data_IF_438941468736
#
_entry.id   IF_438941468736
#
_cell.length_a   1.000
_cell.length_b   1.000
_cell.length_c   1.000
_cell.angle_alpha   90.00
_cell.angle_beta   90.00
_cell.angle_gamma   90.00
#
_symmetry.space_group_name_H-M   'P 1'
#
loop_
_entity.id
_entity.type
_entity.pdbx_description
1 polymer ?
#
# COMPACT_ATOMS: atom_id res chain seq x y z
N UNK A 1 6.33 -13.87 7.24
CA UNK A 1 7.07 -14.55 6.14
C UNK A 1 7.96 -15.83 7.22
N UNK A 2 8.87 -15.33 7.97
CA UNK A 2 9.42 -16.47 8.58
C UNK A 2 8.61 -17.01 9.33
N UNK A 3 7.73 -17.25 9.71
CA UNK A 3 6.42 -18.05 10.52
C UNK A 3 6.28 -19.52 9.58
N UNK A 4 6.10 -18.43 8.48
CA UNK A 4 6.12 -19.64 7.53
C UNK A 4 7.07 -20.42 6.78
N UNK A 5 8.13 -20.32 7.14
CA UNK A 5 9.73 -20.82 6.91
C UNK A 5 10.20 -20.05 5.56
N UNK A 6 9.73 -18.69 4.94
CA UNK A 6 10.26 -18.25 4.16
C UNK A 6 11.67 -17.36 4.91
N UNK A 7 12.93 -17.36 4.25
CA UNK A 7 14.18 -17.20 4.34
C UNK A 7 14.02 -15.39 4.25
N UNK A 8 14.33 -14.73 5.50
CA UNK A 8 14.10 -13.51 5.81
C UNK A 8 15.25 -13.41 6.54
N UNK A 9 16.27 -12.09 6.03
CA UNK A 9 16.97 -11.35 7.24
C UNK A 9 16.79 -11.52 8.95
N UNK A 10 17.81 -11.52 9.49
CA UNK A 10 17.36 -11.25 11.00
C UNK A 10 17.56 -9.44 11.45
N UNK A 11 16.11 -9.38 11.78
CA UNK A 11 15.82 -7.83 12.31
C UNK A 11 14.95 -7.98 13.85
N UNK A 12 15.17 -6.56 14.05
CA UNK A 12 14.13 -6.22 15.40
C UNK A 12 13.78 -4.14 14.66
N UNK A 13 12.09 -4.54 15.23
CA UNK A 13 11.86 -3.25 14.96
C UNK A 13 11.96 -2.70 16.14
N UNK A 14 12.37 -1.27 16.07
CA UNK A 14 12.44 0.18 17.13
C UNK A 14 10.94 1.20 17.07
N UNK A 15 10.58 1.17 18.11
CA UNK A 15 9.31 2.42 17.71
C UNK A 15 10.16 3.66 19.36
N UNK A 16 11.49 3.47 19.63
CA UNK A 16 12.04 4.17 20.64
C UNK A 16 13.69 4.09 20.36
N UNK A 17 13.95 4.88 20.70
CA UNK A 17 15.87 4.96 21.01
C UNK A 17 16.25 3.66 22.13
N UNK A 18 15.78 3.39 22.88
CA UNK A 18 15.53 2.48 23.77
C UNK A 18 15.72 1.17 23.58
N UNK A 19 14.78 0.96 22.59
CA UNK A 19 14.88 -0.44 21.56
C UNK A 19 15.90 -0.05 20.41
N UNK A 20 15.97 0.70 19.94
CA UNK A 20 17.23 1.08 18.82
C UNK A 20 18.57 0.20 19.73
N UNK A 21 18.97 1.02 20.67
CA UNK A 21 20.05 0.65 21.55
C UNK A 21 20.26 -1.09 21.79
N UNK A 22 19.06 -1.86 22.51
CA UNK A 22 18.92 -2.73 22.43
C UNK A 22 18.84 -3.49 21.65
N UNK A 23 18.44 -3.32 20.17
CA UNK A 23 18.38 -3.84 18.96
C UNK A 23 20.61 -4.07 18.46
N UNK A 24 20.65 -3.38 18.69
CA UNK A 24 22.49 -2.76 18.12
C UNK A 24 22.95 -4.17 19.00
N UNK A 25 22.80 -4.08 20.20
CA UNK A 25 23.63 -4.49 21.59
C UNK A 25 23.17 -6.45 21.25
N UNK A 26 21.88 -6.72 21.06
CA UNK A 26 21.85 -8.07 20.93
C UNK A 26 21.57 -8.61 19.04
N UNK A 27 21.21 -8.01 18.12
CA UNK A 27 21.53 -8.56 16.81
C UNK A 27 23.04 -8.67 16.93
N UNK A 28 23.87 -8.43 17.02
CA UNK A 28 25.79 -8.70 17.03
C UNK A 28 26.14 -8.78 15.75
N UNK A 29 25.58 -8.57 14.65
CA UNK A 29 26.37 -8.75 13.17
C UNK A 29 27.44 -7.83 12.70
N UNK A 30 27.71 -8.24 11.58
CA UNK A 30 28.84 -7.92 11.24
C UNK A 30 28.53 -6.32 10.42
N UNK A 31 27.31 -6.22 10.33
CA UNK A 31 27.25 -5.12 9.20
C UNK A 31 25.29 -4.76 9.73
N UNK A 32 24.90 -3.87 9.63
CA UNK A 32 23.57 -3.31 10.24
C UNK A 32 22.85 -2.99 8.95
N UNK A 33 21.93 -3.00 8.80
CA UNK A 33 20.71 -2.26 8.05
C UNK A 33 19.65 -1.67 8.59
N UNK A 34 19.35 -0.69 8.62
CA UNK A 34 18.39 0.62 9.03
C UNK A 34 17.60 1.02 8.11
N UNK A 35 16.01 0.78 8.39
CA UNK A 35 15.56 1.07 6.99
C UNK A 35 14.31 1.78 8.24
N UNK A 36 13.86 3.30 7.33
CA UNK A 36 12.65 3.56 8.13
C UNK A 36 11.52 2.58 7.50
N UNK A 37 10.71 2.44 8.26
CA UNK A 37 9.12 1.83 8.22
C UNK A 37 8.22 2.48 7.70
N UNK A 38 7.73 2.71 6.42
CA UNK A 38 6.78 3.53 5.86
C UNK A 38 6.07 2.79 4.48
N UNK A 39 4.87 2.64 4.25
CA UNK A 39 4.29 1.62 3.40
C UNK A 39 4.86 2.13 2.19
N UNK A 40 5.43 3.12 1.46
CA UNK A 40 5.26 4.15 0.65
C UNK A 40 6.57 3.51 0.12
N UNK A 41 7.51 3.50 -1.11
CA UNK A 41 8.05 2.75 -1.87
C UNK A 41 9.21 3.75 -1.95
N UNK A 42 10.17 3.02 -2.28
CA UNK A 42 11.49 4.23 -2.94
C UNK A 42 12.33 5.25 -1.60
N UNK A 43 12.05 4.48 -0.25
CA UNK A 43 12.41 4.82 0.87
C UNK A 43 13.85 5.22 0.64
N UNK A 44 15.14 4.59 0.13
CA UNK A 44 16.66 4.83 -0.17
C UNK A 44 16.95 5.74 -0.43
N UNK A 45 16.06 6.53 -1.36
CA UNK A 45 16.14 8.39 -2.27
C UNK A 45 15.24 9.06 -1.56
N UNK A 46 14.70 8.97 -0.64
CA UNK A 46 13.63 9.92 0.09
C UNK A 46 14.55 11.16 1.15
N UNK A 47 14.12 12.08 1.72
CA UNK A 47 14.75 12.56 2.36
C UNK A 47 13.64 13.37 3.04
N UNK A 48 13.91 13.53 4.58
CA UNK A 48 13.47 13.56 6.25
C UNK A 48 12.99 15.05 6.17
N UNK A 49 11.94 15.77 7.09
CA UNK A 49 11.77 16.55 7.26
C UNK A 49 13.27 17.49 8.09
N UNK A 50 13.82 16.83 8.59
CA UNK A 50 15.02 17.17 9.69
C UNK A 50 16.48 17.48 8.44
N UNK A 51 16.24 17.38 6.96
CA UNK A 51 16.78 17.54 5.78
C UNK A 51 17.72 16.01 6.03
N UNK A 52 17.73 14.94 6.52
CA UNK A 52 18.51 13.87 6.48
C UNK A 52 17.72 13.41 5.62
N UNK A 53 19.11 12.54 4.60
CA UNK A 53 18.69 12.12 3.50
C UNK A 53 18.65 10.26 3.35
N UNK A 54 17.63 9.70 2.67
CA UNK A 54 17.97 8.40 2.88
C UNK A 54 17.35 7.51 3.74
N UNK A 55 16.41 7.00 3.46
CA UNK A 55 15.70 5.80 4.80
C UNK A 55 16.01 4.90 4.83
N UNK A 56 17.23 4.21 4.17
CA UNK A 56 17.75 3.39 4.22
C UNK A 56 19.68 3.12 4.19
N UNK A 57 20.10 3.27 5.32
CA UNK A 57 21.20 3.34 5.66
C UNK A 57 21.89 1.82 6.58
N UNK A 58 23.37 1.89 6.01
CA UNK A 58 24.17 0.67 6.52
C UNK A 58 24.98 1.10 7.65
N UNK A 59 25.82 0.48 8.52
CA UNK A 59 26.73 1.00 9.27
C UNK A 59 27.57 -0.28 10.01
N UNK A 60 28.69 -0.46 10.30
CA UNK A 60 29.23 -1.61 10.83
C UNK A 60 29.75 -1.17 12.49
N UNK A 61 29.36 -0.18 12.92
CA UNK A 61 29.42 0.49 13.89
C UNK A 61 28.33 0.24 14.91
N UNK A 62 27.97 -0.58 15.58
CA UNK A 62 27.27 -0.55 17.17
C UNK A 62 26.90 0.70 17.49
N UNK A 63 27.18 1.72 17.82
CA UNK A 63 27.00 2.87 18.43
C UNK A 63 26.64 4.11 17.31
N UNK A 64 26.83 3.45 16.08
CA UNK A 64 26.22 4.43 14.74
C UNK A 64 24.40 4.19 14.89
N UNK A 65 24.08 3.24 15.11
CA UNK A 65 22.70 2.75 15.16
C UNK A 65 21.50 3.54 15.42
N UNK A 66 21.96 4.07 16.69
CA UNK A 66 21.43 5.02 17.52
C UNK A 66 21.04 6.01 17.02
N UNK A 67 22.25 6.82 16.94
CA UNK A 67 21.98 7.91 15.87
C UNK A 67 21.62 8.06 14.46
N UNK A 68 21.40 7.12 13.81
CA UNK A 68 20.57 6.90 12.51
C UNK A 68 19.08 6.74 12.82
N UNK A 69 18.78 5.90 13.25
CA UNK A 69 17.89 5.78 14.39
C UNK A 69 16.42 7.02 14.64
N UNK A 70 17.56 7.68 15.47
CA UNK A 70 17.16 8.91 15.91
C UNK A 70 17.25 10.15 14.88
N UNK A 71 17.93 10.32 13.94
CA UNK A 71 17.56 10.95 12.92
C UNK A 71 16.49 10.65 11.79
N UNK A 72 15.67 9.42 11.90
CA UNK A 72 14.20 9.01 11.00
C UNK A 72 13.41 8.85 12.27
N UNK A 73 12.98 8.51 13.27
CA UNK A 73 12.63 7.99 14.07
C UNK A 73 11.81 9.54 14.54
N UNK A 74 10.11 9.25 14.64
CA UNK A 74 9.61 10.66 14.85
C UNK A 74 9.00 11.85 13.68
N UNK A 75 10.04 12.07 12.23
CA UNK A 75 10.30 12.44 11.31
C UNK A 75 9.77 12.10 10.28
N UNK A 76 9.22 13.21 9.36
CA UNK A 76 8.43 12.79 7.66
C UNK A 76 9.74 12.34 7.18
N UNK A 77 9.00 11.01 6.59
CA UNK A 77 10.21 10.76 5.08
C UNK A 77 9.21 11.20 4.03
N UNK A 78 9.64 11.95 3.09
CA UNK A 78 8.87 12.21 1.86
C UNK A 78 9.87 11.48 0.55
N UNK A 79 9.28 10.66 -0.21
CA UNK A 79 10.00 9.46 -1.44
C UNK A 79 8.77 10.47 -2.35
N UNK A 80 9.07 9.74 -3.50
CA UNK A 80 8.58 9.77 -5.24
C UNK A 80 7.13 9.33 -4.98
N UNK A 81 6.46 8.22 -4.19
CA UNK A 81 5.64 7.87 -3.91
C UNK A 81 4.57 8.36 -2.71
N UNK A 82 5.33 8.84 -1.89
CA UNK A 82 4.58 9.57 -0.58
C UNK A 82 3.48 11.33 -1.24
N UNK A 83 2.65 11.37 -0.71
CA UNK A 83 2.16 12.69 -1.11
C UNK A 83 2.14 13.78 0.11
N UNK A 84 2.29 14.86 -0.73
CA UNK A 84 2.26 16.61 0.09
C UNK A 84 4.04 16.41 1.52
N UNK A 85 3.69 16.08 2.27
CA UNK A 85 4.84 16.58 3.19
C UNK A 85 5.78 15.04 3.57
N UNK A 86 5.15 14.41 2.73
CA UNK A 86 5.73 12.77 3.14
C UNK A 86 5.49 12.07 4.55
N UNK A 87 5.19 10.51 4.96
CA UNK A 87 5.12 10.18 6.30
C UNK A 87 5.76 10.13 7.40
N UNK A 88 4.91 10.25 8.53
CA UNK A 88 5.80 10.17 9.56
C UNK A 88 6.27 8.94 9.98
N UNK A 89 7.70 8.79 10.29
CA UNK A 89 8.31 7.25 10.11
C UNK A 89 8.03 7.15 11.78
N UNK A 90 7.36 6.23 12.73
CA UNK A 90 6.63 5.81 13.84
C UNK A 90 7.58 4.46 13.95
N UNK A 91 7.97 3.85 13.50
CA UNK A 91 9.04 2.55 13.73
C UNK A 91 10.19 2.86 12.22
N UNK A 92 11.49 2.29 13.07
CA UNK A 92 12.62 1.71 12.44
C UNK A 92 13.10 0.31 12.49
N UNK A 93 13.20 -0.57 11.45
CA UNK A 93 13.99 -1.52 11.44
C UNK A 93 15.55 -1.90 11.31
N UNK A 94 15.93 -2.03 12.10
CA UNK A 94 17.19 -2.49 12.46
C UNK A 94 17.69 -4.07 12.38
N UNK A 95 18.03 -4.26 11.04
CA UNK A 95 18.72 -5.72 10.86
C UNK A 95 20.39 -6.31 10.37
N UNK A 96 20.15 -7.53 9.79
CA UNK A 96 21.38 -7.66 9.92
C UNK A 96 21.49 -7.15 8.02
N UNK A 97 22.56 -6.56 8.01
CA UNK A 97 23.25 -6.33 6.29
C UNK A 97 23.59 -7.68 5.72
N UNK A 98 23.06 -8.36 4.79
CA UNK A 98 23.50 -9.46 4.27
C UNK A 98 24.28 -8.78 2.82
N UNK A 99 24.92 -8.91 2.49
CA UNK A 99 25.92 -9.17 1.13
C UNK A 99 24.54 -10.17 0.03
N UNK A 100 24.58 -8.81 -0.86
CA UNK A 100 23.63 -9.96 -2.18
C UNK A 100 24.32 -9.97 -3.57
N UNK A 101 25.37 -10.73 -3.57
CA UNK A 101 25.57 -11.31 -4.85
C UNK A 101 24.67 -11.60 -5.92
N UNK A 102 23.52 -11.46 -6.11
CA UNK A 102 22.46 -11.23 -6.83
C UNK A 102 21.14 -10.97 -6.54
N UNK A 103 20.65 -10.28 -7.39
CA UNK A 103 19.36 -9.51 -6.82
C UNK A 103 18.75 -9.62 -7.88
N UNK A 104 17.38 -10.52 -7.81
CA UNK A 104 15.89 -10.86 -9.19
C UNK A 104 14.92 -10.22 -8.33
N UNK A 105 13.26 -9.38 -9.14
CA UNK A 105 12.53 -9.53 -8.45
C UNK A 105 11.28 -10.55 -8.87
N UNK A 106 11.03 -10.61 -7.86
CA UNK A 106 9.65 -11.91 -7.59
C UNK A 106 8.16 -11.34 -6.68
N UNK A 107 7.22 -11.76 -7.36
CA UNK A 107 6.06 -11.48 -6.84
C UNK A 107 4.81 -12.72 -7.28
N UNK A 108 3.68 -12.78 -6.71
CA UNK A 108 2.71 -12.94 -6.93
C UNK A 108 1.44 -11.88 -6.47
N UNK A 109 0.67 -12.23 -7.34
CA UNK A 109 -0.34 -11.46 -7.61
C UNK A 109 -2.02 -11.79 -8.07
N UNK A 110 -2.62 -11.78 -7.44
CA UNK A 110 -4.34 -12.29 -8.28
C UNK A 110 -4.37 -11.34 -9.52
N UNK A 111 -4.62 -12.16 -10.53
CA UNK A 111 -4.51 -11.35 -12.13
C UNK A 111 -6.05 -11.66 -12.37
N UNK A 112 -6.07 -10.68 -12.58
CA UNK A 112 -7.99 -10.69 -13.08
C UNK A 112 -8.19 -11.50 -14.55
N UNK A 113 -6.81 -11.05 -15.53
CA UNK A 113 -6.76 -11.92 -16.84
C UNK A 113 -6.45 -13.26 -16.44
N UNK A 114 -6.15 -13.91 -15.87
CA UNK A 114 -5.89 -15.33 -15.59
C UNK A 114 -6.85 -15.84 -14.41
N UNK A 115 -7.88 -14.88 -14.25
CA UNK A 115 -9.01 -15.39 -12.84
C UNK A 115 -8.13 -15.99 -12.00
N UNK A 116 -7.19 -15.80 -11.64
CA UNK A 116 -6.26 -16.49 -10.81
C UNK A 116 -4.75 -16.59 -10.01
N UNK A 117 -4.07 -16.56 -9.20
CA UNK A 117 -2.44 -15.88 -8.89
C UNK A 117 -2.00 -16.31 -10.17
N UNK A 118 -1.21 -15.08 -10.28
CA UNK A 118 0.34 -15.71 -11.11
C UNK A 118 1.57 -14.77 -10.14
N UNK A 119 2.43 -15.95 -10.87
CA UNK A 119 3.75 -15.36 -10.42
C UNK A 119 4.60 -14.58 -11.34
N UNK A 120 4.98 -13.52 -10.96
CA UNK A 120 6.00 -12.52 -11.99
C UNK A 120 7.35 -12.56 -11.12
N UNK A 121 7.68 -12.21 -12.10
CA UNK A 121 9.76 -11.93 -11.71
C UNK A 121 10.06 -11.66 -13.09
N UNK A 122 11.77 -11.28 -12.72
CA UNK A 122 12.22 -10.59 -13.56
C UNK A 122 13.58 -10.75 -13.12
N UNK A 123 15.05 -10.85 -13.90
CA UNK A 123 16.38 -11.11 -13.27
C UNK A 123 16.48 -9.82 -12.81
N UNK A 124 16.26 -8.59 -12.88
CA UNK A 124 16.47 -7.24 -13.18
C UNK A 124 15.88 -6.96 -11.27
N UNK A 125 16.25 -7.25 -10.16
CA UNK A 125 16.29 -7.01 -9.09
C UNK A 125 16.45 -5.53 -8.53
N UNK A 126 15.97 -4.89 -7.63
CA UNK A 126 16.54 -3.20 -6.89
C UNK A 126 16.21 -2.41 -7.83
N UNK A 127 15.21 -2.53 -8.50
CA UNK A 127 14.69 -1.45 -9.62
C UNK A 127 12.95 -1.63 -9.80
N UNK A 128 11.98 -0.72 -10.38
CA UNK A 128 10.64 -0.31 -10.19
C UNK A 128 10.50 -1.60 -11.12
N UNK A 129 9.05 -2.21 -11.11
CA UNK A 129 8.67 -3.36 -11.74
C UNK A 129 8.22 -3.02 -13.35
N UNK A 130 7.53 -2.11 -12.89
CA UNK A 130 6.59 -1.09 -13.98
C UNK A 130 7.40 -0.56 -15.08
N UNK A 131 9.08 0.30 -14.30
CA UNK A 131 10.19 0.33 -15.52
C UNK A 131 10.38 -0.49 -16.08
N UNK A 132 10.82 -1.68 -15.55
CA UNK A 132 11.40 -2.75 -16.02
C UNK A 132 10.14 -3.24 -16.99
N UNK A 133 9.13 -2.95 -16.84
CA UNK A 133 8.10 -4.22 -17.89
C UNK A 133 7.61 -2.73 -19.25
N UNK A 134 8.06 -1.34 -18.35
CA UNK A 134 8.27 -0.19 -19.72
C UNK A 134 9.32 -0.84 -20.87
N UNK A 135 10.60 -0.71 -20.42
CA UNK A 135 11.93 -0.43 -21.16
C UNK A 135 12.16 -1.95 -21.76
N UNK A 136 12.13 -3.03 -20.82
CA UNK A 136 12.03 -4.79 -20.79
C UNK A 136 11.67 -5.32 -20.61
N UNK A 137 10.29 -5.30 -21.46
CA UNK A 137 8.77 -6.76 -21.07
C UNK A 137 9.47 -7.86 -21.52
N UNK A 138 10.56 -8.33 -22.04
CA UNK A 138 10.42 -9.58 -22.66
C UNK A 138 11.23 -10.10 -21.37
N UNK A 139 12.29 -9.20 -20.23
CA UNK A 139 12.73 -9.65 -18.89
C UNK A 139 11.27 -10.31 -17.99
N UNK A 140 10.43 -9.83 -18.25
CA UNK A 140 9.43 -10.30 -17.46
C UNK A 140 8.69 -11.83 -17.77
N UNK A 141 9.13 -12.16 -17.22
CA UNK A 141 8.43 -13.77 -16.12
C UNK A 141 7.07 -13.85 -15.92
N UNK A 142 6.43 -13.99 -16.72
CA UNK A 142 5.00 -14.35 -15.59
C UNK A 142 4.46 -16.18 -16.28
N UNK A 143 4.32 -16.36 -15.04
CA UNK A 143 3.67 -18.31 -14.59
C UNK A 143 2.38 -17.94 -14.10
N UNK A 144 1.43 -18.57 -14.67
CA UNK A 144 -0.30 -18.62 -13.95
C UNK A 144 0.36 -20.08 -13.44
N UNK A 145 -0.71 -19.83 -11.78
CA UNK A 145 -1.14 -21.06 -11.15
C UNK A 145 -2.33 -21.33 -11.04
N UNK A 146 -2.57 -22.60 -11.14
CA UNK A 146 -4.20 -23.41 -10.93
C UNK A 146 -4.31 -22.76 -9.37
N UNK A 147 -5.55 -22.50 -9.14
CA UNK A 147 -6.10 -21.93 -7.73
C UNK A 147 -6.11 -23.18 -6.96
N UNK A 148 -6.83 -24.48 -7.72
CA UNK A 148 -6.75 -26.14 -7.10
C UNK A 148 -5.74 -26.38 -6.74
N UNK A 149 -5.10 -26.83 -7.63
CA UNK A 149 -3.50 -27.52 -7.58
C UNK A 149 -2.59 -27.02 -6.82
N UNK A 150 -2.27 -25.68 -7.03
CA UNK A 150 -1.26 -25.10 -6.72
C UNK A 150 0.38 -24.99 -7.06
N UNK A 151 0.67 -24.22 -7.05
CA UNK A 151 2.29 -24.51 -7.44
C UNK A 151 2.52 -25.42 -7.47
N UNK A 152 3.59 -26.26 -8.13
CA UNK A 152 4.09 -27.56 -8.19
C UNK A 152 5.70 -27.53 -8.18
N UNK A 153 6.48 -28.07 -8.13
CA UNK A 153 7.98 -28.42 -7.66
C UNK A 153 8.10 -27.68 -9.28
N UNK A 154 7.71 -28.82 -10.27
CA UNK A 154 8.35 -28.26 -11.74
C UNK A 154 7.87 -26.58 -12.05
N UNK A 155 7.21 -26.21 -11.56
CA UNK A 155 6.68 -24.49 -11.57
C UNK A 155 7.78 -23.82 -10.95
N UNK A 156 8.05 -24.25 -9.56
CA UNK A 156 8.74 -23.18 -8.71
C UNK A 156 10.39 -23.55 -9.34
N UNK A 157 10.83 -24.85 -9.83
CA UNK A 157 12.26 -24.65 -10.59
C UNK A 157 12.21 -24.17 -12.29
N UNK A 158 11.22 -24.04 -12.77
CA UNK A 158 11.15 -23.75 -14.02
C UNK A 158 11.23 -22.02 -13.50
N UNK A 159 10.68 -21.46 -12.56
CA UNK A 159 10.36 -19.84 -11.67
C UNK A 159 12.27 -19.76 -11.74
N UNK A 160 12.61 -20.48 -10.81
CA UNK A 160 13.66 -20.63 -10.58
C UNK A 160 14.81 -20.27 -11.57
N UNK A 161 14.80 -21.33 -12.67
CA UNK A 161 15.84 -21.26 -13.52
C UNK A 161 15.67 -19.54 -14.55
N UNK A 162 14.55 -19.60 -14.48
CA UNK A 162 14.09 -18.31 -15.83
C UNK A 162 14.54 -17.06 -14.43
N UNK A 163 14.30 -16.80 -13.11
CA UNK A 163 15.23 -16.22 -13.11
C UNK A 163 16.58 -15.85 -12.42
N UNK A 164 17.18 -17.09 -13.15
CA UNK A 164 18.22 -17.32 -13.55
C UNK A 164 19.37 -18.05 -12.06
N UNK A 165 18.47 -18.22 -10.82
CA UNK A 165 19.15 -19.57 -10.07
C UNK A 165 19.79 -20.63 -10.17
N UNK A 166 20.59 -21.37 -10.04
CA UNK A 166 21.57 -22.28 -10.86
C UNK A 166 22.58 -23.05 -9.46
N UNK A 167 22.66 -24.19 -9.89
CA UNK A 167 23.03 -25.62 -8.92
C UNK A 167 22.20 -25.55 -7.55
N UNK A 168 23.03 -25.40 -6.76
CA UNK A 168 22.27 -25.95 -5.42
C UNK A 168 21.29 -24.89 -4.84
N UNK A 169 21.09 -23.42 -5.55
CA UNK A 169 20.59 -22.20 -5.00
C UNK A 169 19.09 -22.62 -5.88
N UNK A 170 19.31 -22.95 -7.26
CA UNK A 170 18.12 -23.02 -7.78
C UNK A 170 16.87 -24.10 -7.22
N UNK A 171 17.23 -25.29 -6.21
CA UNK A 171 16.41 -25.99 -5.57
C UNK A 171 15.81 -25.31 -4.22
N UNK A 172 16.45 -24.29 -3.74
CA UNK A 172 16.38 -23.41 -2.47
C UNK A 172 15.54 -21.99 -3.01
N UNK A 173 15.88 -21.38 -4.02
CA UNK A 173 15.26 -20.71 -4.53
C UNK A 173 13.54 -21.14 -5.59
N UNK A 174 13.35 -22.57 -5.66
CA UNK A 174 11.98 -23.11 -5.60
C UNK A 174 11.21 -23.90 -4.54
N UNK A 175 12.18 -23.73 -3.65
CA UNK A 175 11.73 -23.84 -2.10
C UNK A 175 11.11 -22.76 -1.68
N UNK A 176 11.83 -21.58 -1.63
CA UNK A 176 11.43 -20.49 -1.32
C UNK A 176 10.23 -19.58 -1.96
N UNK A 177 10.29 -19.88 -3.35
CA UNK A 177 8.65 -19.71 -3.95
C UNK A 177 7.48 -20.00 -3.87
N UNK A 178 7.98 -21.73 -3.49
CA UNK A 178 6.43 -23.11 -3.11
C UNK A 178 6.13 -22.05 -1.58
N UNK A 179 6.76 -21.93 -0.65
CA UNK A 179 6.86 -21.64 0.73
C UNK A 179 5.98 -19.84 0.54
N UNK A 180 6.09 -19.08 -0.26
CA UNK A 180 5.81 -17.78 -0.80
C UNK A 180 4.61 -17.92 -1.15
N UNK A 181 4.42 -18.67 -1.91
CA UNK A 181 2.61 -19.49 -2.86
C UNK A 181 2.37 -20.02 -1.44
N UNK A 182 2.34 -20.69 -0.72
CA UNK A 182 1.70 -20.89 0.38
C UNK A 182 1.61 -19.86 1.70
N UNK A 183 1.98 -19.10 2.08
CA UNK A 183 1.98 -17.45 2.32
C UNK A 183 0.96 -16.51 1.74
N UNK A 184 1.00 -16.58 0.36
CA UNK A 184 0.05 -15.95 -0.26
C UNK A 184 -1.15 -16.21 -0.24
N UNK A 185 -1.33 -17.69 0.04
CA UNK A 185 -2.81 -18.21 0.13
C UNK A 185 -3.40 -18.19 1.77
N UNK A 186 -2.47 -18.63 2.52
CA UNK A 186 -2.49 -18.63 3.94
C UNK A 186 -2.97 -17.55 4.20
N UNK A 187 -2.68 -16.00 4.18
CA UNK A 187 -3.02 -14.59 4.67
C UNK A 187 -3.79 -14.23 4.00
N UNK A 188 -4.51 -14.53 2.74
CA UNK A 188 -5.47 -13.80 2.08
C UNK A 188 -4.86 -12.99 1.12
N UNK A 189 -3.86 -12.94 1.07
CA UNK A 189 -3.01 -11.74 -0.01
C UNK A 189 -3.78 -11.35 -1.66
N UNK A 190 -3.68 -10.68 -1.51
CA UNK A 190 -4.09 -9.72 -3.39
C UNK A 190 -2.34 -9.80 -4.01
N UNK A 191 -1.63 -9.40 -3.01
CA UNK A 191 -0.06 -9.23 -3.95
C UNK A 191 0.89 -9.84 -2.60
N UNK A 192 1.91 -10.67 -3.22
CA UNK A 192 3.40 -10.47 -2.50
C UNK A 192 4.07 -10.51 -3.23
N UNK A 193 5.06 -9.33 -2.69
CA UNK A 193 6.34 -8.78 -3.61
C UNK A 193 7.50 -8.90 -3.15
N UNK A 194 8.28 -9.17 -3.17
CA UNK A 194 10.21 -9.23 -2.85
C UNK A 194 10.53 -8.92 -4.03
N UNK A 195 11.55 -7.61 -3.12
CA UNK A 195 11.85 -6.95 -4.53
C UNK A 195 13.48 -6.38 -3.34
N UNK A 196 15.16 -6.36 -3.09
CA UNK A 196 14.97 -7.80 -3.71
C UNK A 196 14.59 -9.41 -3.06
N UNK A 197 14.41 -10.43 -3.97
CA UNK A 197 14.37 -11.84 -4.17
C UNK A 197 15.76 -12.15 -4.38
N UNK A 198 16.32 -12.55 -3.51
CA UNK A 198 18.23 -13.09 -3.96
C UNK A 198 19.11 -13.49 -3.37
N UNK A 199 20.46 -14.07 -3.70
CA UNK A 199 21.24 -14.93 -3.04
C UNK A 199 22.39 -14.06 -2.57
N UNK A 200 23.32 -14.78 -1.25
CA UNK A 200 23.82 -14.07 -0.63
C UNK A 200 25.34 -15.18 -1.24
N UNK A 201 26.83 -14.14 -0.91
CA UNK A 201 28.04 -14.56 -1.41
C UNK A 201 27.71 -16.41 -0.40
N UNK A 202 27.86 -15.91 0.07
CA UNK A 202 27.48 -18.25 1.23
C UNK A 202 26.75 -18.73 0.73
N UNK A 203 25.83 -18.21 -0.36
CA UNK A 203 24.54 -19.59 -1.23
C UNK A 203 23.95 -19.51 -0.13
N UNK A 204 22.84 -18.55 0.34
CA UNK A 204 21.81 -18.40 0.93
C UNK A 204 20.65 -18.06 -0.15
N UNK A 205 19.35 -18.20 -0.38
CA UNK A 205 18.05 -17.73 -1.02
C UNK A 205 17.89 -16.57 -0.21
N UNK A 206 17.75 -15.47 -0.32
CA UNK A 206 16.75 -14.88 0.88
C UNK A 206 15.86 -13.65 0.36
N UNK A 207 14.76 -13.48 1.21
CA UNK A 207 13.92 -12.39 0.82
C UNK A 207 14.08 -11.09 1.37
N UNK A 208 14.79 -10.05 1.10
CA UNK A 208 15.34 -9.21 1.33
C UNK A 208 14.62 -7.69 1.89
N UNK A 209 13.52 -7.66 1.07
CA UNK A 209 12.24 -6.77 1.53
C UNK A 209 11.58 -7.56 0.69
N UNK A 210 9.92 -7.12 1.38
CA UNK A 210 8.74 -7.46 0.92
C UNK A 210 7.47 -6.61 1.33
N UNK A 211 6.47 -6.13 0.25
CA UNK A 211 5.48 -5.83 0.47
C UNK A 211 4.48 -6.47 0.24
N UNK A 212 3.30 -6.71 0.93
CA UNK A 212 2.20 -7.80 1.15
C UNK A 212 0.68 -7.02 1.52
N UNK A 213 0.09 -6.79 0.08
CA UNK A 213 -1.36 -6.46 0.20
C UNK A 213 -1.91 -7.73 0.39
N UNK A 214 -3.26 -7.23 1.09
CA UNK A 214 -4.20 -8.45 1.96
C UNK A 214 -5.70 -7.55 1.17
N UNK A 215 -5.89 -9.28 1.35
CA UNK A 215 -8.41 -8.94 0.76
C UNK A 215 -8.55 -7.98 2.10
N UNK A 216 -9.22 -7.34 2.05
CA UNK A 216 -10.12 -6.56 3.24
C UNK A 216 -11.46 -7.29 3.43
N UNK A 217 -11.79 -7.71 1.90
CA UNK A 217 -13.17 -8.99 2.69
C UNK A 217 -12.28 -10.07 3.14
N UNK A 218 -11.50 -10.39 3.35
CA UNK A 218 -11.03 -11.59 4.16
C UNK A 218 -10.76 -11.48 5.73
N UNK A 219 -10.85 -10.39 5.69
CA UNK A 219 -10.71 -9.50 7.32
C UNK A 219 -11.67 -10.48 8.54
N UNK A 220 -13.31 -10.84 8.52
CA UNK A 220 -13.43 -11.81 9.14
C UNK A 220 -12.92 -12.44 9.49
N UNK A 221 -12.37 -13.76 8.93
CA UNK A 221 -11.10 -14.31 8.87
C UNK A 221 -9.41 -14.49 9.27
N UNK A 222 -9.24 -13.31 9.12
CA UNK A 222 -7.39 -12.87 9.01
C UNK A 222 -7.69 -11.80 10.12
N UNK A 223 -7.79 -12.41 11.21
CA UNK A 223 -7.89 -11.17 12.44
C UNK A 223 -6.73 -11.09 13.19
N UNK A 224 -5.71 -11.89 13.13
CA UNK A 224 -4.13 -11.39 13.36
C UNK A 224 -3.43 -10.76 12.09
N UNK A 225 -3.94 -10.66 11.02
CA UNK A 225 -2.91 -9.75 10.16
C UNK A 225 -3.98 -8.41 10.15
N UNK A 226 -5.08 -8.06 10.61
CA UNK A 226 -5.92 -6.64 10.40
C UNK A 226 -5.85 -6.49 11.41
N UNK A 227 -5.41 -6.81 13.02
CA UNK A 227 -5.19 -6.82 13.81
C UNK A 227 -3.78 -5.86 14.15
N UNK A 228 -2.63 -5.92 13.09
CA UNK A 228 -1.39 -5.24 13.05
C UNK A 228 -1.31 -4.17 11.96
N UNK A 229 -2.95 -3.75 11.31
CA UNK A 229 -2.86 -2.66 10.79
C UNK A 229 -2.43 -1.37 11.07
N UNK A 230 -1.95 -0.89 10.57
CA UNK A 230 -1.25 0.92 11.47
C UNK A 230 -1.67 1.85 10.90
N UNK A 231 -2.85 2.28 10.93
CA UNK A 231 -3.18 3.43 10.42
C UNK A 231 -2.66 4.89 10.90
N UNK A 232 -1.66 4.38 10.84
CA UNK A 232 -0.97 5.93 11.45
C UNK A 232 -0.57 7.32 10.24
N UNK A 233 -0.34 6.15 8.62
CA UNK A 233 -0.38 6.90 7.77
C UNK A 233 -1.51 7.23 7.03
N UNK A 234 -2.66 6.44 7.14
CA UNK A 234 -3.94 6.54 6.54
C UNK A 234 -4.77 8.05 6.94
N UNK A 235 -5.21 8.65 5.99
CA UNK A 235 -5.98 9.86 6.07
C UNK A 235 -7.27 9.87 7.80
N UNK A 236 -6.72 10.60 8.56
CA UNK A 236 -8.03 10.29 9.66
C UNK A 236 -9.50 10.47 9.03
N UNK A 237 -9.83 11.39 8.15
CA UNK A 237 -11.28 10.84 7.27
C UNK A 237 -11.68 9.97 6.39
N UNK A 238 -10.54 8.64 6.66
CA UNK A 238 -11.01 7.48 5.33
C UNK A 238 -10.69 6.60 6.50
N UNK A 239 -10.00 6.73 7.62
CA UNK A 239 -10.66 6.00 9.10
C UNK A 239 -11.52 6.08 9.77
N UNK A 240 -12.41 7.25 9.54
CA UNK A 240 -13.68 7.50 10.31
C UNK A 240 -14.85 7.35 9.47
N UNK A 241 -14.38 7.62 7.99
CA UNK A 241 -15.56 6.53 7.01
C UNK A 241 -15.47 5.41 7.17
N UNK A 242 -14.24 4.75 7.12
CA UNK A 242 -14.34 3.19 7.54
C UNK A 242 -14.97 2.62 8.72
N UNK A 243 -14.89 3.84 9.94
CA UNK A 243 -15.68 3.43 10.66
C UNK A 243 -17.35 3.71 10.85
N UNK A 244 -17.77 4.47 9.93
CA UNK A 244 -18.69 4.48 9.18
C UNK A 244 -19.58 3.69 8.15
N UNK A 245 -18.86 2.96 7.88
CA UNK A 245 -19.00 1.70 6.28
C UNK A 245 -19.30 2.67 5.56
N UNK A 246 -18.71 3.63 5.36
CA UNK A 246 -18.34 4.71 4.12
C UNK A 246 -17.02 4.59 3.48
N UNK A 247 -17.13 4.25 2.13
CA UNK A 247 -15.91 4.43 1.16
C UNK A 247 -15.62 5.75 0.82
N UNK A 248 -14.86 6.30 1.53
CA UNK A 248 -14.01 7.73 1.53
C UNK A 248 -12.73 7.51 0.76
N UNK A 249 -12.24 8.25 0.09
CA UNK A 249 -10.80 8.36 -0.47
C UNK A 249 -10.75 10.38 -0.72
N UNK A 250 -9.70 10.80 0.12
CA UNK A 250 -9.27 12.45 -0.07
C UNK A 250 -8.83 12.38 -1.19
N UNK A 251 -9.07 13.83 -2.03
CA UNK A 251 -8.78 14.10 -2.84
C UNK A 251 -7.78 15.54 -2.97
N UNK A 252 -7.24 16.35 -3.96
CA UNK A 252 -6.75 18.04 -3.72
C UNK A 252 -7.77 18.67 -4.12
N UNK A 253 -9.04 18.80 -4.58
CA UNK A 253 -9.75 19.72 -4.87
C UNK A 253 -10.96 20.18 -4.13
N UNK A 254 -11.78 21.08 -4.31
CA UNK A 254 -12.64 21.86 -3.38
C UNK A 254 -14.08 21.39 -3.86
N UNK A 255 -14.32 20.68 -4.77
CA UNK A 255 -16.19 20.40 -4.74
C UNK A 255 -16.22 18.84 -3.90
N UNK A 256 -17.19 18.73 -3.33
CA UNK A 256 -17.09 17.48 -2.25
C UNK A 256 -18.50 16.91 -2.74
N UNK A 257 -18.23 15.66 -3.28
CA UNK A 257 -18.73 14.31 -3.65
C UNK A 257 -19.26 13.33 -2.57
N UNK A 258 -20.69 13.10 -2.92
CA UNK A 258 -21.28 11.86 -1.86
C UNK A 258 -22.41 11.53 -3.17
N UNK A 259 -21.97 10.05 -3.50
CA UNK A 259 -22.69 9.15 -4.04
C UNK A 259 -23.24 7.67 -3.67
N UNK A 260 -24.83 7.26 -4.23
CA UNK A 260 -24.54 5.70 -4.03
C UNK A 260 -24.40 5.03 -5.21
N UNK A 261 -22.80 4.43 -4.68
CA UNK A 261 -22.34 3.36 -5.84
C UNK A 261 -21.18 3.83 -6.25
N UNK A 262 -20.16 3.10 -5.94
CA UNK A 262 -18.83 3.41 -6.75
C UNK A 262 -18.67 3.57 -7.93
N UNK A 263 -19.51 3.11 -8.92
CA UNK A 263 -19.21 3.14 -10.51
C UNK A 263 -19.66 4.72 -10.56
N UNK A 264 -20.75 5.25 -9.65
CA UNK A 264 -21.57 6.37 -10.17
C UNK A 264 -20.91 7.72 -9.60
N UNK A 265 -20.05 7.14 -8.32
CA UNK A 265 -19.16 8.36 -7.27
C UNK A 265 -18.11 8.41 -8.72
N UNK A 266 -17.56 7.48 -9.28
CA UNK A 266 -16.03 7.93 -10.36
C UNK A 266 -16.73 8.47 -11.22
N UNK A 267 -18.13 8.48 -11.69
CA UNK A 267 -18.24 9.23 -12.57
C UNK A 267 -19.10 10.69 -12.30
N UNK A 268 -19.19 10.45 -11.11
CA UNK A 268 -19.38 12.03 -10.99
C UNK A 268 -18.22 12.73 -10.50
N UNK A 269 -17.26 12.41 -9.85
CA UNK A 269 -15.91 13.44 -9.89
C UNK A 269 -15.45 13.12 -11.77
N UNK A 270 -15.33 12.26 -12.63
CA UNK A 270 -14.95 12.65 -13.84
C UNK A 270 -15.74 13.90 -14.67
N UNK A 271 -16.98 14.14 -14.31
CA UNK A 271 -18.30 15.36 -15.01
C UNK A 271 -17.68 16.08 -14.34
N UNK A 272 -17.82 16.50 -12.77
CA UNK A 272 -16.96 17.51 -12.37
C UNK A 272 -15.61 18.53 -12.86
N UNK A 273 -14.65 17.19 -13.30
CA UNK A 273 -13.49 17.82 -13.92
C UNK A 273 -13.79 17.85 -15.32
N UNK A 274 -14.38 17.08 -16.27
CA UNK A 274 -14.88 17.29 -17.42
C UNK A 274 -15.44 19.08 -17.23
N UNK A 275 -15.68 19.43 -16.98
CA UNK A 275 -16.08 21.41 -16.51
C UNK A 275 -15.73 21.99 -15.82
N UNK A 276 -14.54 21.65 -15.77
CA UNK A 276 -13.54 22.74 -14.98
C UNK A 276 -13.45 22.24 -13.48
N UNK A 277 -14.03 21.78 -12.76
CA UNK A 277 -14.21 21.45 -11.74
C UNK A 277 -12.93 20.39 -11.22
N UNK A 278 -12.71 20.76 -9.65
CA UNK A 278 -11.96 20.00 -8.92
C UNK A 278 -12.33 18.92 -7.90
N UNK A 279 -12.84 17.69 -8.12
CA UNK A 279 -13.28 16.57 -6.97
C UNK A 279 -12.48 17.02 -5.84
N UNK A 280 -12.88 17.20 -4.42
CA UNK A 280 -12.21 17.16 -3.21
C UNK A 280 -12.15 15.84 -2.75
N UNK A 281 -12.96 14.49 -2.95
CA UNK A 281 -13.14 13.43 -2.68
C UNK A 281 -13.98 12.49 -3.64
N UNK A 282 -13.54 11.26 -2.74
CA UNK A 282 -14.51 10.10 -3.67
C UNK A 282 -15.21 10.02 -2.41
N UNK A 283 -16.44 9.64 -2.03
CA UNK A 283 -17.70 9.27 -1.35
C UNK A 283 -18.81 8.33 -2.01
N UNK A 284 -18.34 7.14 -1.79
CA UNK A 284 -19.68 6.04 -1.69
C UNK A 284 -19.90 5.62 -0.56
N UNK A 285 -21.79 5.53 -0.59
CA UNK A 285 -22.48 5.58 0.72
C UNK A 285 -23.44 3.95 0.77
N UNK A 286 -22.75 3.44 -0.44
CA UNK A 286 -23.45 1.91 -0.62
C UNK A 286 -24.83 2.20 -1.32
N UNK A 287 -25.17 1.14 -1.83
CA UNK A 287 -26.91 1.01 -2.58
C UNK A 287 -27.59 0.95 -1.67
N UNK A 288 -27.67 1.09 0.01
CA UNK A 288 -28.69 0.66 1.02
C UNK A 288 -28.44 2.19 1.68
N UNK A 289 -28.72 3.10 1.17
CA UNK A 289 -29.04 4.56 1.83
C UNK A 289 -29.64 4.32 3.35
N UNK A 290 -29.27 4.52 3.82
CA UNK A 290 -29.89 5.28 5.63
C UNK A 290 -29.67 6.74 5.41
N UNK A 291 -30.72 7.32 6.16
CA UNK A 291 -30.83 9.16 6.42
C UNK A 291 -29.98 9.29 7.28
N UNK A 292 -28.93 8.15 8.27
CA UNK A 292 -28.42 7.99 8.98
C UNK A 292 -27.11 8.61 8.47
N UNK A 293 -26.49 7.46 7.43
CA UNK A 293 -25.57 7.26 6.86
C UNK A 293 -24.96 8.71 6.04
N UNK A 294 -25.66 8.75 5.35
CA UNK A 294 -26.16 10.16 4.34
C UNK A 294 -25.74 11.87 5.59
N UNK A 295 -26.13 11.97 6.88
CA UNK A 295 -26.09 12.54 7.01
C UNK A 295 -24.44 12.34 8.36
N UNK A 296 -24.11 11.39 8.39
CA UNK A 296 -22.76 11.17 9.18
C UNK A 296 -21.65 10.91 7.82
N UNK A 297 -21.53 11.27 6.29
CA UNK A 297 -21.28 11.50 4.87
C UNK A 297 -21.14 12.65 5.03
N UNK A 298 -22.61 13.99 5.52
CA UNK A 298 -22.17 15.03 5.25
C UNK A 298 -21.38 15.56 6.30
N UNK A 299 -21.63 15.53 7.76
CA UNK A 299 -20.36 15.85 8.77
C UNK A 299 -18.92 15.30 8.31
N UNK A 300 -18.25 14.15 7.72
CA UNK A 300 -17.23 14.26 7.14
C UNK A 300 -16.63 14.87 5.98
N UNK A 301 -17.29 15.20 5.52
CA UNK A 301 -17.39 16.21 4.12
C UNK A 301 -16.69 18.08 4.57
N UNK A 302 -17.70 18.27 5.39
CA UNK A 302 -17.92 19.31 6.08
C UNK A 302 -16.42 19.16 7.02
N UNK A 303 -16.29 18.35 7.61
CA UNK A 303 -14.96 18.75 8.54
C UNK A 303 -13.85 18.68 7.14
N UNK A 304 -13.77 18.66 6.02
CA UNK A 304 -12.72 19.11 5.26
C UNK A 304 -12.17 20.16 4.95
N UNK A 305 -11.56 21.45 5.68
CA UNK A 305 -11.03 22.81 5.19
C UNK A 305 -10.91 22.77 3.52
N UNK A 306 -10.59 21.93 3.03
CA UNK A 306 -10.58 22.38 1.80
C UNK A 306 -11.69 22.02 0.53
N UNK A 307 -12.83 21.17 1.21
CA UNK A 307 -14.12 21.50 0.57
C UNK A 307 -15.06 22.85 0.42
N UNK A 308 -14.60 23.66 -0.33
CA UNK A 308 -15.17 24.87 -0.53
C UNK A 308 -16.76 25.04 -0.88
N UNK A 309 -17.75 24.44 0.30
CA UNK A 309 -19.05 24.14 0.06
C UNK A 309 -19.80 25.65 0.97
N UNK A 310 -18.85 26.44 1.70
CA UNK A 310 -19.24 27.57 2.47
C UNK A 310 -18.63 28.98 2.41
N UNK A 311 -18.19 29.20 1.39
CA UNK A 311 -17.87 30.83 1.08
C UNK A 311 -17.69 30.90 -0.49
N UNK A 312 -16.92 30.22 -1.04
CA UNK A 312 -16.70 30.97 -2.87
C UNK A 312 -16.98 30.35 -3.84
N UNK A 313 -17.03 29.15 -3.64
CA UNK A 313 -17.70 28.10 -4.97
C UNK A 313 -19.19 27.67 -5.01
N UNK A 314 -19.97 28.16 -4.50
CA UNK A 314 -21.41 27.65 -4.44
C UNK A 314 -21.76 27.72 -5.96
N UNK A 315 -21.49 29.02 -6.48
CA UNK A 315 -21.76 29.68 -7.59
C UNK A 315 -21.55 28.93 -8.79
N UNK A 316 -19.87 28.64 -9.29
CA UNK A 316 -19.40 27.94 -9.79
C UNK A 316 -20.45 26.62 -9.62
N UNK A 317 -19.74 25.88 -8.35
CA UNK A 317 -20.03 24.43 -8.64
C UNK A 317 -21.97 24.39 -9.22
N UNK A 318 -22.57 25.44 -9.01
CA UNK A 318 -23.91 25.49 -9.53
C UNK A 318 -24.09 25.56 -10.89
N UNK A 319 -22.87 26.53 -11.34
CA UNK A 319 -23.15 26.70 -12.81
C UNK A 319 -22.56 25.29 -13.61
N UNK A 320 -21.48 24.46 -13.15
CA UNK A 320 -21.32 23.38 -13.51
C UNK A 320 -22.28 22.41 -13.24
N UNK A 321 -22.78 22.28 -12.40
CA UNK A 321 -24.33 21.35 -12.05
C UNK A 321 -25.40 21.83 -13.20
N UNK A 322 -25.50 22.80 -13.68
CA UNK A 322 -26.54 23.62 -14.16
C UNK A 322 -26.25 23.28 -15.90
N UNK A 323 -25.11 23.14 -16.47
CA UNK A 323 -24.59 23.17 -17.68
C UNK A 323 -24.54 21.45 -17.76
N UNK A 324 -24.32 20.46 -16.74
CA UNK A 324 -24.41 18.98 -16.93
C UNK A 324 -25.78 18.75 -17.78
N UNK A 325 -26.29 19.09 -17.40
CA UNK A 325 -27.99 18.91 -17.33
C UNK A 325 -28.70 17.49 -16.48
N UNK A 326 -28.22 17.29 -15.62
CA UNK A 326 -28.75 16.81 -14.13
C UNK A 326 -29.91 17.40 -13.40
N UNK A 327 -30.64 16.34 -13.46
CA UNK A 327 -31.72 17.02 -12.59
C UNK A 327 -31.02 17.57 -11.09
N UNK A 328 -31.17 18.88 -10.88
CA UNK A 328 -31.14 19.08 -9.42
C UNK A 328 -32.06 19.83 -8.35
N UNK A 329 -32.16 19.11 -6.89
CA UNK A 329 -32.98 19.59 -6.09
C UNK A 329 -32.56 19.92 -4.87
N UNK A 330 -32.66 21.35 -4.80
CA UNK A 330 -32.67 22.23 -3.32
C UNK A 330 -32.83 21.79 -2.45
N UNK A 331 -32.39 21.23 -0.97
CA UNK A 331 -32.45 21.48 0.22
C UNK A 331 -32.41 21.92 1.25
N UNK A 332 -33.05 22.77 1.94
CA UNK A 332 -32.90 23.02 3.26
C UNK A 332 -31.94 22.51 4.48
N UNK A 333 -30.85 22.91 4.15
CA UNK A 333 -29.80 22.37 5.38
C UNK A 333 -30.25 20.41 5.38
N UNK A 334 -28.92 20.13 6.36
CA UNK A 334 -28.82 18.55 5.90
C UNK A 334 -29.80 17.85 6.27
N UNK A 335 -30.74 17.76 7.63
CA UNK A 335 -31.90 16.73 7.48
C UNK A 335 -32.51 16.79 6.11
N UNK A 336 -32.85 17.92 6.10
CA UNK A 336 -33.51 17.96 4.54
C UNK A 336 -33.01 17.38 3.29
N UNK A 337 -31.55 17.27 3.46
CA UNK A 337 -30.94 17.04 2.31
C UNK A 337 -30.74 15.59 2.82
N UNK A 338 -30.44 14.72 4.01
CA UNK A 338 -30.31 13.47 3.96
C UNK A 338 -31.94 13.01 3.64
N UNK A 339 -32.65 13.41 3.82
CA UNK A 339 -34.45 13.17 3.62
C UNK A 339 -34.68 12.58 2.33
N UNK A 340 -34.37 13.77 1.26
CA UNK A 340 -34.84 14.50 0.11
C UNK A 340 -33.92 13.44 -0.53
N UNK A 341 -32.28 12.86 -0.29
CA UNK A 341 -31.36 11.78 -0.76
C UNK A 341 -31.93 10.57 -0.97
N UNK A 342 -32.85 10.19 0.40
CA UNK A 342 -33.05 8.64 0.62
C UNK A 342 -34.60 8.91 -0.26
N UNK A 343 -35.24 9.93 -0.06
CA UNK A 343 -36.62 9.33 -1.05
C UNK A 343 -36.58 9.47 -2.43
N UNK A 344 -35.60 10.20 -2.90
CA UNK A 344 -35.45 10.09 -4.19
C UNK A 344 -34.57 8.21 -4.65
N UNK A 345 -33.30 8.20 -4.00
CA UNK A 345 -33.08 6.81 -3.99
C UNK A 345 -34.12 5.38 -4.41
N UNK A 346 -35.39 5.91 -3.07
CA UNK A 346 -36.42 4.61 -3.08
C UNK A 346 -37.05 4.68 -4.57
N UNK A 347 -37.31 6.01 -5.26
CA UNK A 347 -38.04 6.15 -6.55
C UNK A 347 -37.70 6.51 -7.67
N UNK A 348 -36.63 5.80 -8.10
CA UNK A 348 -34.91 5.36 -8.55
C UNK A 348 -35.17 4.33 -9.10
#
# INVERSE_FOLDING_TARGET
MTDSGVSVQKFVVCSSLDEAKTAAKNLKVDEYVIKAQILAGGRGKGVFSNGFKGGVHLTKNPNEVENLVSSMLGEKLKTKQTHGDGVKVSKVMVAEALDIARETYFAIVLDRSHAGPVIIGSKHGGMDIEETAATDPDSIIKEPVDIVTGVTEKQCLSVAEKLGFQGSNMQKAADQIRRLYELFIKVDATQVEINPFGETPDGRVVCFDAKINFDDNASFRQKEVFAMDDMAETDPREIEASRLKLNYIALEGSIGCLVNGAGLAMATMDIIKLHGGEPANFLDVGGGVSEQQVHDAFFLLMGDKHVSCCSNNVDEAKQILADSGLKITVAEGFNDAARLSVQKAATA
#
